data_IF_081361232189
#
_entry.id   IF_081361232189
#
_cell.length_a   1.000
_cell.length_b   1.000
_cell.length_c   1.000
_cell.angle_alpha   90.00
_cell.angle_beta   90.00
_cell.angle_gamma   90.00
#
_symmetry.space_group_name_H-M   'P 1'
#
loop_
_entity.id
_entity.type
_entity.pdbx_description
1 polymer ?
#
# COMPACT_ATOMS: atom_id res chain seq x y z
N UNK A 1 13.25 -36.04 61.38
CA UNK A 1 13.13 -36.23 59.98
C UNK A 1 13.18 -34.58 59.22
N UNK A 2 13.97 -33.93 59.22
CA UNK A 2 14.83 -32.79 59.41
C UNK A 2 15.15 -32.36 57.67
N UNK A 3 15.71 -33.47 57.22
CA UNK A 3 15.85 -33.33 55.81
C UNK A 3 15.44 -32.67 54.59
N UNK A 4 13.67 -32.62 54.83
CA UNK A 4 12.99 -32.35 53.55
C UNK A 4 12.99 -30.79 53.57
N UNK A 5 13.32 -29.83 54.60
CA UNK A 5 12.79 -28.09 54.46
C UNK A 5 14.36 -27.87 53.57
N UNK A 6 14.70 -28.39 54.24
CA UNK A 6 16.77 -27.52 53.46
C UNK A 6 16.96 -27.93 52.12
N UNK A 7 16.06 -29.25 51.40
CA UNK A 7 16.29 -29.39 49.95
C UNK A 7 15.35 -28.90 49.44
N UNK A 8 13.82 -28.22 49.79
CA UNK A 8 13.28 -27.34 49.09
C UNK A 8 13.66 -26.40 49.34
N UNK A 9 13.85 -25.58 49.83
CA UNK A 9 14.96 -24.07 49.69
C UNK A 9 16.18 -24.14 49.09
N UNK A 10 16.77 -25.15 49.09
CA UNK A 10 18.55 -25.41 47.88
C UNK A 10 17.67 -25.54 46.32
N UNK A 11 16.73 -26.49 46.29
CA UNK A 11 15.92 -26.75 44.61
C UNK A 11 15.25 -25.23 44.45
N UNK A 12 14.33 -24.38 45.58
CA UNK A 12 14.15 -22.92 44.67
C UNK A 12 15.29 -22.12 44.75
N UNK A 13 16.14 -22.04 45.25
CA UNK A 13 17.33 -20.98 45.22
C UNK A 13 18.14 -21.54 43.61
N UNK A 14 18.41 -22.85 43.71
CA UNK A 14 18.68 -22.99 42.42
C UNK A 14 17.74 -23.05 41.55
N UNK A 15 16.84 -22.96 41.12
CA UNK A 15 15.96 -22.73 40.12
C UNK A 15 15.97 -21.17 39.85
N UNK A 16 15.84 -20.38 40.87
CA UNK A 16 16.04 -18.94 40.69
C UNK A 16 17.54 -18.66 40.15
N UNK A 17 19.01 -18.95 40.93
CA UNK A 17 19.69 -18.79 39.65
C UNK A 17 20.04 -19.65 38.30
N UNK A 18 19.41 -20.42 37.97
CA UNK A 18 19.14 -20.74 36.41
C UNK A 18 17.93 -19.97 35.67
N UNK A 19 17.37 -19.66 36.56
CA UNK A 19 16.58 -18.38 35.73
C UNK A 19 16.77 -17.29 35.78
N UNK A 20 17.90 -16.65 36.76
CA UNK A 20 17.89 -15.40 36.02
C UNK A 20 19.36 -15.50 35.51
N UNK A 21 20.34 -16.71 35.43
CA UNK A 21 21.39 -17.29 34.60
C UNK A 21 20.73 -17.26 32.66
N UNK A 22 19.86 -17.90 32.58
CA UNK A 22 19.14 -17.92 31.44
C UNK A 22 18.88 -16.60 31.13
N UNK A 23 17.92 -15.59 31.81
CA UNK A 23 17.78 -13.98 31.44
C UNK A 23 18.96 -13.35 30.77
N UNK A 24 19.74 -13.48 31.59
CA UNK A 24 21.27 -13.02 31.41
C UNK A 24 21.95 -13.17 30.05
N UNK A 25 21.86 -14.40 29.81
CA UNK A 25 22.26 -14.74 28.44
C UNK A 25 21.35 -14.71 27.73
N UNK A 26 20.13 -14.54 27.54
CA UNK A 26 18.67 -14.21 26.80
C UNK A 26 19.06 -12.54 26.64
N UNK A 27 19.08 -12.03 27.34
CA UNK A 27 19.47 -10.36 27.12
C UNK A 27 20.63 -10.30 27.02
N UNK A 28 21.82 -10.69 26.96
CA UNK A 28 23.25 -10.50 26.01
C UNK A 28 22.93 -11.02 24.81
N UNK A 29 22.23 -12.16 24.20
CA UNK A 29 21.93 -12.82 22.86
C UNK A 29 20.79 -11.52 22.47
N UNK A 30 19.99 -11.02 22.85
CA UNK A 30 19.05 -9.99 22.05
C UNK A 30 20.07 -8.97 21.61
N UNK A 31 20.83 -8.52 22.47
CA UNK A 31 21.75 -7.04 22.23
C UNK A 31 22.21 -7.54 20.90
N UNK A 32 22.74 -8.55 20.82
CA UNK A 32 24.29 -8.95 19.73
C UNK A 32 23.09 -9.09 18.41
N UNK A 33 21.93 -9.42 18.56
CA UNK A 33 21.04 -9.71 17.34
C UNK A 33 20.86 -8.36 16.93
N UNK A 34 20.14 -7.78 18.02
CA UNK A 34 19.80 -6.53 18.17
C UNK A 34 21.18 -5.41 17.07
N UNK A 35 21.92 -5.50 17.17
CA UNK A 35 22.94 -4.79 16.81
C UNK A 35 23.68 -5.47 15.45
N UNK A 36 23.39 -6.87 15.43
CA UNK A 36 23.98 -7.15 14.00
C UNK A 36 22.49 -7.31 12.91
N UNK A 37 21.11 -7.12 13.32
CA UNK A 37 20.04 -6.84 12.55
C UNK A 37 20.29 -5.06 12.22
N UNK A 38 20.36 -4.44 13.59
CA UNK A 38 20.61 -3.04 12.45
C UNK A 38 21.51 -2.65 11.96
N UNK A 39 22.91 -3.48 12.06
CA UNK A 39 23.61 -3.04 11.20
C UNK A 39 23.49 -3.98 9.35
N UNK A 40 22.67 -4.96 9.63
CA UNK A 40 22.30 -5.75 8.28
C UNK A 40 21.15 -4.92 7.60
N UNK A 41 20.60 -3.99 8.26
CA UNK A 41 19.60 -2.97 7.61
C UNK A 41 20.02 -2.17 6.84
N UNK A 42 20.96 -1.77 7.29
CA UNK A 42 22.07 -0.64 6.79
C UNK A 42 22.89 -0.73 5.85
N UNK A 43 23.83 -2.12 5.62
CA UNK A 43 24.93 -2.48 4.94
C UNK A 43 24.26 -3.15 4.20
N UNK A 44 23.48 -4.31 4.51
CA UNK A 44 23.62 -5.79 3.26
C UNK A 44 22.03 -5.81 3.34
N UNK A 45 21.17 -4.83 3.45
CA UNK A 45 20.04 -5.36 3.52
C UNK A 45 19.44 -6.09 2.11
N UNK A 46 19.86 -5.24 0.82
CA UNK A 46 19.57 -5.94 -0.26
C UNK A 46 19.96 -6.68 -1.01
N UNK A 47 21.46 -7.24 -0.34
CA UNK A 47 22.17 -8.61 -0.31
C UNK A 47 21.36 -9.95 0.39
N UNK A 48 21.23 -9.78 1.46
CA UNK A 48 20.16 -10.75 2.26
C UNK A 48 19.12 -10.87 1.62
N UNK A 49 18.06 -10.04 1.03
CA UNK A 49 17.30 -9.94 0.19
C UNK A 49 17.07 -10.94 -1.13
N UNK A 50 18.27 -9.91 -1.48
CA UNK A 50 18.73 -10.94 -2.53
C UNK A 50 18.55 -12.52 -2.63
N UNK A 51 19.08 -13.07 -1.52
CA UNK A 51 19.26 -14.73 -1.02
C UNK A 51 17.77 -15.29 -0.58
N UNK A 52 16.93 -14.35 0.10
CA UNK A 52 16.11 -14.98 0.95
C UNK A 52 14.51 -14.82 -0.68
N UNK A 53 14.26 -13.37 -0.64
CA UNK A 53 13.03 -13.11 -1.99
C UNK A 53 13.95 -12.64 -3.35
N UNK A 54 14.14 -12.74 -4.13
CA UNK A 54 15.37 -12.27 -5.16
C UNK A 54 14.11 -11.38 -5.72
N UNK A 55 12.92 -11.48 -5.93
CA UNK A 55 11.75 -10.54 -6.75
C UNK A 55 11.29 -9.64 -5.65
N UNK A 56 11.61 -9.29 -4.19
CA UNK A 56 11.52 -8.12 -3.51
C UNK A 56 13.02 -7.97 -3.52
N UNK A 57 14.17 -8.19 -3.53
CA UNK A 57 15.53 -7.47 -3.97
C UNK A 57 15.09 -6.69 -5.17
N UNK A 58 14.62 -7.17 -6.08
CA UNK A 58 14.48 -6.33 -7.59
C UNK A 58 13.40 -5.00 -7.30
N UNK A 59 12.22 -5.31 -6.09
CA UNK A 59 11.79 -3.90 -6.00
C UNK A 59 12.43 -2.67 -5.46
N UNK A 60 13.67 -3.39 -4.13
CA UNK A 60 14.16 -2.46 -3.35
C UNK A 60 15.43 -1.90 -4.31
N UNK A 61 15.56 -2.28 -5.42
CA UNK A 61 16.85 -1.83 -6.29
C UNK A 61 16.27 -0.84 -7.49
N UNK A 62 14.66 -0.77 -7.64
CA UNK A 62 14.41 0.15 -8.58
C UNK A 62 14.40 1.11 -8.00
N UNK A 63 15.02 2.51 -9.46
CA UNK A 63 15.43 3.75 -8.74
C UNK A 63 14.17 4.53 -8.63
N UNK A 64 12.71 3.88 -9.25
CA UNK A 64 11.72 4.48 -9.45
C UNK A 64 10.54 4.52 -7.90
N UNK A 65 11.24 3.18 -7.11
CA UNK A 65 11.20 2.69 -5.84
C UNK A 65 11.54 2.91 -4.75
N UNK A 66 11.56 4.27 -4.06
CA UNK A 66 12.03 4.54 -2.61
C UNK A 66 11.92 3.90 -1.96
N UNK A 67 12.43 2.74 -1.50
CA UNK A 67 12.14 1.96 -0.60
C UNK A 67 13.28 1.45 0.70
N UNK A 68 12.83 1.43 1.67
CA UNK A 68 13.17 1.17 3.17
C UNK A 68 13.00 -0.41 3.70
N UNK A 69 14.40 -1.13 3.25
CA UNK A 69 13.83 -2.41 4.59
C UNK A 69 14.14 -2.11 5.96
N UNK A 70 13.21 -3.03 6.79
CA UNK A 70 13.52 -3.08 8.04
C UNK A 70 13.00 -4.30 8.83
N UNK A 71 14.07 -5.00 9.48
CA UNK A 71 14.30 -6.31 9.95
C UNK A 71 13.88 -6.06 11.12
N UNK A 72 12.60 -7.23 11.94
CA UNK A 72 11.86 -6.71 12.93
C UNK A 72 12.04 -8.41 13.55
N UNK A 73 12.35 -8.72 14.95
CA UNK A 73 12.09 -9.58 15.44
C UNK A 73 10.53 -10.15 15.85
N UNK A 74 10.05 -10.80 15.66
CA UNK A 74 8.92 -12.14 15.57
C UNK A 74 8.79 -13.33 16.34
N UNK A 75 8.08 -13.78 17.00
CA UNK A 75 8.11 -15.24 17.18
C UNK A 75 7.08 -14.82 18.75
N UNK A 76 6.64 -16.39 19.51
CA UNK A 76 6.61 -16.31 20.71
C UNK A 76 7.07 -16.59 21.42
N UNK A 77 8.75 -17.28 21.36
CA UNK A 77 9.45 -17.79 22.18
C UNK A 77 11.08 -17.41 21.56
N UNK A 78 12.26 -17.51 22.91
CA UNK A 78 13.13 -16.85 22.97
C UNK A 78 13.82 -18.02 22.21
N UNK A 79 15.25 -17.60 21.21
CA UNK A 79 15.10 -16.65 19.96
C UNK A 79 14.21 -16.18 19.53
N UNK A 80 14.10 -14.94 18.81
CA UNK A 80 13.62 -14.35 18.26
C UNK A 80 13.46 -14.49 16.78
N UNK A 81 12.48 -15.38 15.98
CA UNK A 81 12.52 -15.17 14.32
C UNK A 81 12.33 -13.63 14.03
N UNK A 82 13.75 -13.80 12.95
CA UNK A 82 13.29 -12.48 11.98
C UNK A 82 12.83 -12.37 11.20
N UNK A 83 11.67 -11.30 10.81
CA UNK A 83 11.02 -10.94 9.49
C UNK A 83 11.66 -9.37 9.06
N UNK A 84 11.39 -9.45 7.83
CA UNK A 84 11.78 -8.13 7.41
C UNK A 84 10.17 -7.56 6.82
N UNK A 85 10.13 -5.94 6.58
CA UNK A 85 9.12 -5.35 5.57
C UNK A 85 9.99 -4.34 5.18
N UNK A 86 9.47 -4.04 3.56
CA UNK A 86 9.59 -2.96 2.85
C UNK A 86 8.73 -1.89 3.29
N UNK A 87 9.19 -0.43 3.47
CA UNK A 87 8.96 0.22 3.35
C UNK A 87 8.57 1.41 2.18
N UNK A 88 8.26 1.99 1.83
CA UNK A 88 8.06 3.30 0.81
C UNK A 88 8.68 4.58 1.51
N UNK A 89 10.00 5.24 1.09
CA UNK A 89 10.06 6.30 1.61
C UNK A 89 9.31 7.74 0.47
N UNK A 90 8.88 7.58 -0.44
CA UNK A 90 8.40 8.77 -1.11
C UNK A 90 7.18 9.49 -0.55
N UNK A 91 7.22 10.42 -1.11
CA UNK A 91 6.22 11.71 0.15
C UNK A 91 5.08 11.53 -0.57
N UNK A 92 3.80 10.91 0.12
CA UNK A 92 2.92 10.89 0.83
C UNK A 92 2.05 9.89 0.59
N UNK A 93 0.93 9.45 1.05
CA UNK A 93 0.45 7.96 1.45
C UNK A 93 -0.81 7.41 0.34
N UNK A 94 0.11 7.89 -1.14
CA UNK A 94 -1.17 7.89 -1.85
C UNK A 94 -1.17 6.71 -2.84
N UNK A 95 -1.71 6.10 -2.93
CA UNK A 95 -2.04 4.15 -3.37
C UNK A 95 -2.00 4.97 -5.40
N UNK A 96 -0.43 3.95 -5.56
CA UNK A 96 -0.17 4.25 -6.98
C UNK A 96 -1.44 3.84 -7.77
N UNK A 97 -2.15 4.56 -8.53
CA UNK A 97 -3.32 4.53 -9.56
C UNK A 97 -2.68 4.16 -10.72
N UNK A 98 -3.39 3.32 -11.42
CA UNK A 98 -2.78 3.45 -12.99
C UNK A 98 -3.06 4.44 -13.70
N UNK A 99 -4.32 5.00 -13.51
CA UNK A 99 -4.60 6.39 -14.36
C UNK A 99 -3.62 7.62 -14.22
N UNK A 100 -2.93 7.40 -12.77
CA UNK A 100 -1.94 8.41 -12.46
C UNK A 100 -0.69 8.18 -13.78
N UNK A 101 0.10 6.73 -13.54
CA UNK A 101 0.51 6.57 -13.86
C UNK A 101 0.63 6.77 -15.55
N UNK A 102 -0.15 5.78 -15.92
CA UNK A 102 -0.61 5.62 -17.14
C UNK A 102 -1.32 6.86 -18.42
N UNK A 103 -0.20 7.70 -18.46
CA UNK A 103 -1.00 8.69 -19.36
C UNK A 103 -0.48 8.59 -21.04
N UNK A 104 -1.70 8.79 -22.03
CA UNK A 104 -0.95 8.44 -23.26
C UNK A 104 0.14 9.32 -23.46
N UNK A 105 0.80 10.12 -22.90
CA UNK A 105 2.35 10.27 -23.30
C UNK A 105 3.17 10.22 -22.50
N UNK A 106 2.47 9.36 -21.69
CA UNK A 106 3.89 8.78 -20.68
C UNK A 106 5.12 7.54 -21.39
N UNK A 107 6.53 7.73 -20.74
CA UNK A 107 6.95 6.34 -21.09
C UNK A 107 6.43 5.24 -20.50
N UNK A 108 6.18 5.09 -19.59
CA UNK A 108 5.48 4.00 -18.48
C UNK A 108 4.67 3.31 -19.07
N UNK A 109 3.79 4.62 -19.89
CA UNK A 109 2.45 3.73 -20.96
C UNK A 109 2.99 2.91 -22.10
N UNK A 110 4.19 3.80 -22.88
CA UNK A 110 4.97 2.98 -23.89
C UNK A 110 5.68 1.90 -23.76
N UNK A 111 6.24 1.66 -22.25
CA UNK A 111 6.90 0.80 -21.87
C UNK A 111 5.88 -0.78 -21.79
N UNK A 112 4.95 -0.20 -20.81
CA UNK A 112 4.13 -1.27 -20.08
C UNK A 112 3.14 -1.45 -21.83
N UNK A 113 2.87 -1.17 -22.52
CA UNK A 113 2.22 -1.64 -24.00
C UNK A 113 3.07 -2.29 -24.47
N UNK A 114 4.32 -2.27 -25.01
CA UNK A 114 5.54 -2.71 -25.45
C UNK A 114 5.70 -4.19 -24.79
N UNK A 115 5.60 -4.33 -23.62
CA UNK A 115 5.67 -5.25 -22.24
C UNK A 115 4.39 -6.27 -22.11
N UNK A 116 3.33 -5.64 -22.51
CA UNK A 116 2.34 -6.30 -22.18
C UNK A 116 1.60 -6.59 -23.44
N UNK A 117 1.48 -6.37 -24.52
CA UNK A 117 1.07 -5.85 -25.69
C UNK A 117 -0.05 -4.99 -25.48
N UNK A 118 -0.78 -4.72 -26.91
CA UNK A 118 -1.77 -3.40 -26.59
C UNK A 118 -3.29 -3.93 -26.36
N UNK A 119 -3.45 -4.79 -26.99
CA UNK A 119 -4.85 -5.75 -26.18
C UNK A 119 -4.95 -5.61 -24.98
N UNK A 120 -3.97 -6.39 -24.23
CA UNK A 120 -3.54 -7.29 -22.98
C UNK A 120 -4.05 -5.29 -21.63
N UNK A 121 -3.32 -4.65 -22.79
CA UNK A 121 -2.96 -3.00 -21.99
C UNK A 121 -4.35 -2.61 -22.05
N UNK A 122 -4.95 -2.42 -23.43
CA UNK A 122 -5.90 -1.44 -23.48
C UNK A 122 -7.29 -2.50 -22.46
N UNK A 123 -7.23 -3.40 -22.63
CA UNK A 123 -8.24 -4.17 -21.34
C UNK A 123 -7.93 -3.56 -20.02
N UNK A 124 -6.71 -3.81 -19.30
CA UNK A 124 -6.62 -3.66 -18.25
C UNK A 124 -7.28 -2.05 -17.74
N UNK A 125 -6.85 -1.42 -18.83
CA UNK A 125 -7.30 -0.16 -18.65
C UNK A 125 -8.87 0.38 -18.89
N UNK A 126 -9.54 -0.37 -19.95
CA UNK A 126 -10.91 -0.14 -19.73
C UNK A 126 -11.60 -1.13 -18.64
N UNK A 127 -11.08 -1.98 -18.37
CA UNK A 127 -11.44 -2.93 -16.98
C UNK A 127 -11.19 -2.31 -15.27
N UNK A 128 -10.46 -1.60 -15.50
CA UNK A 128 -10.25 -0.17 -14.34
C UNK A 128 -11.21 0.72 -14.67
N UNK A 129 -11.35 1.77 -15.62
CA UNK A 129 -12.45 2.64 -16.07
C UNK A 129 -13.72 2.25 -15.28
N UNK A 130 -13.89 0.80 -15.96
CA UNK A 130 -15.15 0.32 -15.48
C UNK A 130 -15.86 0.29 -14.28
N UNK A 131 -14.83 -0.52 -13.52
CA UNK A 131 -14.50 -0.72 -12.40
C UNK A 131 -14.83 0.16 -11.35
N UNK A 132 -14.19 1.80 -11.96
CA UNK A 132 -14.26 3.24 -10.90
C UNK A 132 -15.61 3.61 -11.49
N UNK A 133 -16.19 3.64 -12.54
CA UNK A 133 -17.17 3.93 -12.48
C UNK A 133 -18.77 3.25 -12.07
N UNK A 134 -18.63 1.89 -11.81
CA UNK A 134 -19.68 0.87 -10.93
C UNK A 134 -19.11 1.20 -9.20
N UNK A 135 -18.36 2.08 -9.24
CA UNK A 135 -18.12 2.18 -7.88
C UNK A 135 -17.88 3.98 -7.04
N UNK A 136 -19.18 4.42 -6.93
CA UNK A 136 -19.14 5.76 -5.90
C UNK A 136 -19.02 5.35 -4.60
N UNK A 137 -18.13 6.50 -4.39
CA UNK A 137 -17.61 6.83 -3.05
C UNK A 137 -18.70 5.89 -1.91
N UNK A 138 -18.63 4.89 -1.63
CA UNK A 138 -19.72 4.85 -0.94
C UNK A 138 -19.59 4.83 0.86
N UNK A 139 -18.28 5.04 1.18
CA UNK A 139 -17.82 4.66 2.78
C UNK A 139 -16.66 6.10 2.89
N UNK A 140 -16.92 7.01 4.21
CA UNK A 140 -16.14 8.27 3.86
C UNK A 140 -14.54 8.01 4.39
N UNK A 141 -14.07 6.49 4.77
CA UNK A 141 -12.95 5.93 4.91
C UNK A 141 -12.19 5.93 3.14
N UNK A 142 -12.73 6.28 2.02
CA UNK A 142 -12.16 6.17 0.29
C UNK A 142 -12.37 7.90 0.33
N UNK A 143 -12.25 9.08 1.14
CA UNK A 143 -12.20 10.34 1.21
C UNK A 143 -10.65 10.87 1.09
N UNK A 144 -10.25 10.67 -0.09
CA UNK A 144 -8.90 10.76 -0.20
C UNK A 144 -7.99 12.26 -0.14
N UNK A 145 -9.08 13.07 -0.85
CA UNK A 145 -9.14 14.53 -1.29
C UNK A 145 -10.25 15.61 -1.09
N UNK A 146 -10.26 16.42 -1.03
CA UNK A 146 -11.51 17.79 -0.98
C UNK A 146 -12.36 17.41 -2.28
N UNK A 147 -12.00 16.96 -3.66
CA UNK A 147 -12.70 16.61 -4.16
C UNK A 147 -13.55 15.41 -3.75
N UNK A 148 -12.80 14.33 -3.30
CA UNK A 148 -13.77 12.65 -3.29
C UNK A 148 -14.87 13.03 -1.59
N UNK A 149 -13.84 14.16 -0.76
CA UNK A 149 -15.60 14.56 -0.04
C UNK A 149 -16.28 15.57 -0.62
N UNK A 150 -16.66 16.14 -1.28
CA UNK A 150 -17.59 17.08 -2.20
C UNK A 150 -18.18 16.03 -3.09
N UNK A 151 -17.91 14.74 -3.88
CA UNK A 151 -18.36 14.17 -4.62
C UNK A 151 -19.33 13.35 -3.06
N UNK A 152 -18.99 13.02 -2.22
CA UNK A 152 -19.00 12.13 -1.61
C UNK A 152 -20.68 13.23 -0.79
N UNK A 153 -20.35 14.19 -0.51
CA UNK A 153 -21.28 15.11 0.70
C UNK A 153 -22.15 15.71 -0.21
N UNK A 154 -22.28 16.03 -1.99
CA UNK A 154 -23.24 16.55 -2.86
C UNK A 154 -24.21 15.37 -3.03
N UNK A 155 -25.12 15.29 -2.93
CA UNK A 155 -26.30 14.01 -3.23
C UNK A 155 -26.50 14.35 -4.76
N UNK A 156 -26.22 13.80 -5.59
CA UNK A 156 -26.75 13.86 -7.09
C UNK A 156 -28.91 13.67 -7.32
N UNK A 157 -29.42 14.15 -6.57
CA UNK A 157 -31.00 14.83 -6.78
C UNK A 157 -30.69 16.08 -6.89
N UNK A 158 -30.90 17.05 -8.21
CA UNK A 158 -31.16 18.38 -8.93
C UNK A 158 -31.67 17.70 -10.05
N UNK A 159 -32.21 16.31 -9.65
CA UNK A 159 -32.38 16.23 -11.70
C UNK A 159 -33.32 17.37 -12.37
N UNK A 160 -32.23 18.22 -13.21
CA UNK A 160 -32.89 19.16 -14.33
C UNK A 160 -33.73 18.22 -15.28
N UNK A 161 -35.12 18.11 -14.89
CA UNK A 161 -35.76 17.26 -16.23
C UNK A 161 -35.41 17.43 -17.73
N UNK A 162 -35.60 16.71 -18.15
CA UNK A 162 -35.75 16.58 -19.64
C UNK A 162 -36.26 17.68 -20.28
N UNK A 163 -35.79 18.55 -21.49
CA UNK A 163 -36.39 19.25 -21.94
C UNK A 163 -37.33 18.83 -22.94
N UNK A 164 -38.69 19.12 -22.99
CA UNK A 164 -39.61 18.92 -23.45
C UNK A 164 -39.64 19.46 -25.28
N UNK A 165 -39.44 17.68 -25.94
CA UNK A 165 -39.78 17.88 -27.47
C UNK A 165 -39.99 18.92 -28.19
N UNK A 166 -40.01 19.33 -29.19
CA UNK A 166 -40.39 20.02 -30.00
C UNK A 166 -41.91 20.12 -30.87
N UNK A 167 -43.17 20.21 -30.03
CA UNK A 167 -44.19 20.20 -31.08
C UNK A 167 -44.13 21.46 -32.55
N UNK A 168 -44.87 20.84 -33.60
CA UNK A 168 -45.04 21.35 -34.89
C UNK A 168 -45.87 22.37 -34.55
N UNK A 169 -45.75 23.91 -34.80
CA UNK A 169 -47.09 24.24 -35.83
C UNK A 169 -46.75 25.75 -35.64
N UNK A 170 -46.71 26.30 -37.09
CA UNK A 170 -47.64 27.62 -37.67
C UNK A 170 -46.65 28.85 -37.88
N UNK A 171 -46.25 29.33 -39.18
CA UNK A 171 -45.88 30.75 -39.09
C UNK A 171 -46.53 31.99 -38.91
N UNK A 172 -46.45 32.64 -39.60
CA UNK A 172 -46.99 33.94 -39.85
C UNK A 172 -45.75 34.52 -40.89
N UNK A 173 -46.68 34.79 -41.96
CA UNK A 173 -45.92 35.86 -43.57
C UNK A 173 -45.87 37.42 -43.00
N UNK A 174 -45.05 38.09 -43.51
CA UNK A 174 -44.98 39.44 -43.92
C UNK A 174 -43.67 39.41 -44.51
N UNK A 175 -42.81 39.51 -45.66
CA UNK A 175 -43.21 40.74 -46.76
C UNK A 175 -42.44 41.85 -46.85
N UNK A 176 -41.07 42.10 -47.62
CA UNK A 176 -40.49 43.29 -47.99
C UNK A 176 -39.46 42.53 -48.60
N UNK A 177 -39.29 43.20 -49.97
CA UNK A 177 -38.52 43.20 -51.04
C UNK A 177 -38.68 44.76 -51.35
N UNK A 178 -37.71 45.14 -52.15
CA UNK A 178 -37.05 45.95 -53.16
C UNK A 178 -37.84 47.54 -53.26
N UNK A 179 -36.97 48.28 -54.02
CA UNK A 179 -36.07 48.51 -55.00
C UNK A 179 -35.06 49.43 -54.85
N UNK A 180 -34.14 49.95 -55.82
CA UNK A 180 -34.04 49.58 -57.31
C UNK A 180 -32.38 49.88 -57.40
#
# INVERSE_FOLDING_TARGET
>A
MEYGFNQEERVFAAKKIQTYWRSHQDKRLFQLMSLTVRAAEHCLAPAILRQLSPREADLVRDPSMHCKVRFRFSGSQFPPLIVFKIFHLGGGRQYISGKRVFRPSNQATTDTCRMMGNRIFINHIIADEIQRQGRMISDTSYITCMRDFMQHAMPHNLTLAPPPSPQLAALPVHASQLPA
#
